data_IF_619886221705
#
_entry.id   IF_619886221705
#
_cell.length_a   1.000
_cell.length_b   1.000
_cell.length_c   1.000
_cell.angle_alpha   90.00
_cell.angle_beta   90.00
_cell.angle_gamma   90.00
#
_symmetry.space_group_name_H-M   'P 1'
#
loop_
_entity.id
_entity.type
_entity.pdbx_description
1 polymer ?
#
# COMPACT_ATOMS: atom_id res chain seq x y z
N UNK A 1 15.74 1.65 5.99
CA UNK A 1 15.13 2.27 4.91
C UNK A 1 13.75 2.19 5.53
N UNK A 2 12.81 3.17 5.90
CA UNK A 2 11.71 3.17 6.05
C UNK A 2 10.77 2.66 5.15
N UNK A 3 9.36 1.80 5.81
CA UNK A 3 8.58 0.87 4.76
C UNK A 3 7.32 1.73 4.22
N UNK A 4 7.09 2.79 3.32
CA UNK A 4 6.05 3.40 3.48
C UNK A 4 5.02 3.00 2.65
N UNK A 5 5.21 2.27 2.04
CA UNK A 5 4.36 1.20 0.99
C UNK A 5 4.16 -0.12 1.23
N UNK A 6 2.52 -0.46 1.41
CA UNK A 6 2.34 -1.99 1.70
C UNK A 6 1.38 -2.58 0.66
N UNK A 7 1.59 -3.40 -0.17
CA UNK A 7 0.56 -4.38 -0.52
C UNK A 7 -0.48 -5.20 0.48
N UNK A 8 -1.54 -5.31 -0.03
CA UNK A 8 -2.76 -5.80 0.71
C UNK A 8 -2.46 -7.21 1.49
N UNK A 9 -1.36 -7.96 0.66
CA UNK A 9 -0.41 -9.07 0.84
C UNK A 9 0.41 -9.08 2.29
N UNK A 10 0.45 -7.68 2.54
CA UNK A 10 1.85 -7.44 3.90
C UNK A 10 1.47 -7.03 5.08
N UNK A 11 0.23 -7.77 5.34
CA UNK A 11 -0.66 -6.95 6.10
C UNK A 11 0.69 -7.63 7.88
N UNK A 12 1.08 -8.83 7.45
CA UNK A 12 2.13 -9.31 8.48
C UNK A 12 3.67 -8.56 8.72
N UNK A 13 3.97 -7.83 8.00
CA UNK A 13 5.22 -6.88 8.15
C UNK A 13 4.42 -5.51 8.49
N UNK A 14 3.27 -5.29 8.37
CA UNK A 14 2.76 -4.03 8.30
C UNK A 14 2.41 -4.31 9.85
N UNK A 15 2.11 -5.32 10.39
CA UNK A 15 2.06 -5.83 11.90
C UNK A 15 3.25 -5.96 13.13
N UNK A 16 4.31 -6.60 12.26
CA UNK A 16 5.23 -6.27 12.58
C UNK A 16 6.08 -5.15 13.15
N UNK A 17 5.94 -4.19 12.16
CA UNK A 17 6.64 -2.73 12.26
C UNK A 17 5.99 -1.47 13.28
N UNK A 18 4.28 -2.43 13.98
CA UNK A 18 3.90 -1.90 15.07
C UNK A 18 3.88 -2.32 16.70
N UNK A 19 4.56 -3.92 16.54
CA UNK A 19 4.77 -4.65 17.53
C UNK A 19 3.86 -5.44 17.79
N UNK A 20 2.81 -5.32 16.67
CA UNK A 20 1.81 -6.29 17.13
C UNK A 20 0.64 -5.68 17.40
N UNK A 21 0.75 -4.80 17.13
CA UNK A 21 -1.08 -4.17 18.09
C UNK A 21 -1.50 -3.49 17.18
N UNK A 22 -2.68 -4.12 16.82
CA UNK A 22 -3.58 -3.67 15.80
C UNK A 22 -4.22 -2.13 15.64
N UNK A 23 -4.44 -1.77 17.02
CA UNK A 23 -5.06 -0.14 16.57
C UNK A 23 -3.73 0.71 15.64
N UNK A 24 -2.50 0.24 16.41
CA UNK A 24 -1.39 0.69 16.20
C UNK A 24 -1.58 0.58 14.33
N UNK A 25 -1.81 -0.75 13.73
CA UNK A 25 -1.75 -0.83 12.73
C UNK A 25 -2.75 -0.20 11.63
N UNK A 26 -4.19 -0.28 12.31
CA UNK A 26 -5.21 1.05 11.73
C UNK A 26 -4.37 2.27 11.79
N UNK A 27 -3.44 2.62 12.69
CA UNK A 27 -3.00 4.20 12.60
C UNK A 27 -2.08 4.27 11.61
N UNK A 28 -1.60 3.43 10.99
CA UNK A 28 -0.51 3.20 10.10
C UNK A 28 -1.31 3.12 8.52
N UNK A 29 -1.87 2.15 8.70
CA UNK A 29 -2.60 2.21 7.08
C UNK A 29 -3.97 2.48 6.55
N UNK A 30 -4.49 3.26 8.11
CA UNK A 30 -5.72 3.60 7.96
C UNK A 30 -6.82 2.38 7.82
N UNK A 31 -7.84 3.26 8.31
CA UNK A 31 -9.24 2.10 8.20
C UNK A 31 -9.40 1.10 7.32
N UNK A 32 -9.14 1.81 6.14
CA UNK A 32 -9.61 0.92 4.68
C UNK A 32 -8.69 -0.01 4.60
N UNK A 33 -6.99 0.85 4.62
CA UNK A 33 -6.09 0.11 4.05
C UNK A 33 -5.71 -1.44 5.15
N UNK A 34 -5.78 -1.29 6.14
CA UNK A 34 -5.93 -1.99 7.25
C UNK A 34 -7.11 -3.18 7.02
N UNK A 35 -8.31 -2.98 7.00
CA UNK A 35 -9.23 -3.39 6.70
C UNK A 35 -8.94 -4.62 5.01
N UNK A 36 -8.55 -3.87 4.23
CA UNK A 36 -8.23 -4.73 2.88
C UNK A 36 -7.33 -5.65 3.43
N UNK A 37 -5.79 -5.03 4.22
CA UNK A 37 -5.19 -6.09 4.38
C UNK A 37 -5.85 -7.12 5.12
N UNK A 38 -6.23 -7.22 6.09
CA UNK A 38 -7.20 -8.65 6.63
C UNK A 38 -8.27 -9.51 6.09
N UNK A 39 -8.78 -8.97 5.26
CA UNK A 39 -9.55 -9.58 4.23
C UNK A 39 -8.86 -10.15 3.29
N UNK A 40 -7.51 -9.73 2.88
CA UNK A 40 -7.03 -10.14 2.38
C UNK A 40 -6.15 -11.45 2.72
N UNK A 41 -5.17 -11.45 4.19
CA UNK A 41 -4.90 -12.69 4.87
C UNK A 41 -6.19 -13.53 5.40
N UNK A 42 -6.91 -13.28 5.29
CA UNK A 42 -8.40 -14.37 5.36
C UNK A 42 -8.87 -14.86 4.65
N UNK A 43 -8.26 -14.81 3.25
CA UNK A 43 -8.47 -15.45 1.68
C UNK A 43 -9.88 -14.62 1.39
N UNK A 44 -10.48 -13.81 1.83
CA UNK A 44 -11.51 -13.22 1.04
C UNK A 44 -10.95 -12.50 -0.57
N UNK A 45 -11.85 -13.19 -1.80
CA UNK A 45 -11.26 -12.28 -3.02
C UNK A 45 -10.93 -10.92 -3.19
N UNK A 46 -10.20 -9.93 -2.48
CA UNK A 46 -10.11 -9.00 -2.37
C UNK A 46 -8.92 -8.79 -3.68
N UNK A 47 -9.67 -7.52 -5.22
CA UNK A 47 -8.28 -7.27 -6.03
C UNK A 47 -6.86 -7.02 -5.60
N UNK A 48 -6.17 -7.14 -6.04
CA UNK A 48 -4.71 -6.69 -5.78
C UNK A 48 -4.27 -5.25 -5.70
N UNK A 49 -4.05 -4.90 -4.64
CA UNK A 49 -3.60 -3.56 -4.27
C UNK A 49 -2.70 -2.83 -3.18
N UNK A 50 -2.62 -1.80 -3.38
CA UNK A 50 -1.54 -1.29 -2.04
C UNK A 50 -1.98 -0.19 -1.37
N UNK A 51 -1.36 -0.16 -0.39
CA UNK A 51 -1.99 1.27 0.78
C UNK A 51 -0.70 2.25 0.91
N UNK A 52 -0.36 3.54 0.93
CA UNK A 52 0.64 4.30 1.17
C UNK A 52 0.27 4.69 2.75
N UNK A 53 0.93 4.47 3.22
CA UNK A 53 1.04 4.48 5.03
C UNK A 53 0.63 6.18 5.22
N UNK A 54 -0.39 5.92 6.94
CA UNK A 54 -0.08 7.05 7.37
C UNK A 54 1.31 7.97 7.50
N UNK A 55 2.43 7.07 7.44
CA UNK A 55 3.96 7.47 8.07
C UNK A 55 4.39 8.60 6.47
N UNK A 56 4.16 7.44 5.45
CA UNK A 56 4.44 8.40 3.75
C UNK A 56 3.80 9.50 4.13
N UNK A 57 2.55 9.89 4.32
CA UNK A 57 1.88 10.99 4.74
C UNK A 57 2.34 11.84 5.16
N UNK A 58 2.51 11.62 6.30
CA UNK A 58 3.70 12.67 7.39
C UNK A 58 4.53 13.24 7.16
N UNK A 59 5.34 12.44 6.45
CA UNK A 59 6.55 12.98 5.91
C UNK A 59 7.16 13.30 4.48
N UNK A 60 5.72 13.37 3.80
CA UNK A 60 5.35 14.02 2.71
C UNK A 60 4.98 15.46 3.07
N UNK A 61 3.66 15.45 4.21
CA UNK A 61 3.89 16.93 4.52
C UNK A 61 5.05 17.84 5.54
N UNK A 62 5.45 17.15 6.31
CA UNK A 62 7.21 16.81 7.23
C UNK A 62 7.91 18.45 5.72
N UNK A 63 8.05 17.64 4.89
CA UNK A 63 9.31 18.06 3.37
C UNK A 63 7.98 18.85 2.85
N UNK A 64 7.50 19.53 3.50
CA UNK A 64 6.55 20.85 2.49
C UNK A 64 5.95 20.65 1.16
N UNK A 65 5.50 19.13 1.16
CA UNK A 65 5.20 18.35 -0.32
C UNK A 65 5.83 18.14 -0.93
N UNK A 66 7.06 17.67 -0.37
CA UNK A 66 8.32 16.99 -1.46
C UNK A 66 8.09 15.32 -1.00
N UNK A 67 8.16 13.88 -1.87
CA UNK A 67 7.97 12.85 -1.12
C UNK A 67 9.64 12.63 -0.46
N UNK A 68 9.52 11.63 0.90
CA UNK A 68 10.84 11.23 1.08
C UNK A 68 11.26 10.56 0.27
N UNK A 69 13.06 10.64 0.83
CA UNK A 69 13.43 9.22 -0.46
C UNK A 69 12.98 7.94 0.07
N UNK A 70 12.97 7.34 -0.97
CA UNK A 70 12.29 5.93 -0.84
C UNK A 70 10.69 5.81 -1.56
N UNK A 71 10.27 6.73 -1.21
CA UNK A 71 8.54 6.73 -1.09
C UNK A 71 7.99 6.34 -2.90
N UNK A 72 8.82 7.29 -3.45
CA UNK A 72 8.28 7.39 -4.98
C UNK A 72 8.47 5.71 -5.59
N UNK A 73 9.65 5.30 -4.96
CA UNK A 73 10.29 4.13 -5.64
C UNK A 73 9.72 3.10 -5.11
N UNK A 74 9.09 3.06 -4.04
CA UNK A 74 8.30 1.56 -3.35
C UNK A 74 6.82 1.54 -3.99
N UNK A 75 6.55 2.68 -4.93
CA UNK A 75 5.09 2.95 -4.97
C UNK A 75 5.08 2.50 -6.43
N UNK A 76 6.46 2.70 -7.52
CA UNK A 76 6.84 1.96 -8.74
C UNK A 76 6.73 0.77 -8.38
N UNK A 77 7.72 -0.01 -7.47
CA UNK A 77 7.37 -1.55 -7.17
C UNK A 77 6.36 -1.78 -6.63
N UNK A 78 5.50 -1.17 -5.76
CA UNK A 78 3.57 -1.80 -5.45
C UNK A 78 3.16 -2.02 -6.86
N UNK A 79 2.99 -0.87 -7.78
CA UNK A 79 2.50 -0.97 -9.02
C UNK A 79 2.84 -2.11 -9.54
N UNK A 80 4.45 -2.52 -9.91
CA UNK A 80 4.57 -3.49 -10.69
C UNK A 80 4.54 -5.10 -10.32
N UNK A 81 4.49 -5.22 -8.73
CA UNK A 81 3.59 -6.48 -8.15
C UNK A 81 1.97 -6.88 -8.59
N UNK A 82 1.11 -5.43 -8.55
CA UNK A 82 -0.40 -5.06 -9.18
C UNK A 82 0.28 -6.08 -10.48
N UNK A 83 0.49 -5.34 -11.55
CA UNK A 83 0.81 -5.29 -13.09
C UNK A 83 0.89 -6.94 -13.46
N UNK A 84 1.87 -7.71 -12.70
CA UNK A 84 2.20 -8.95 -12.45
C UNK A 84 0.94 -10.06 -12.01
N UNK A 85 0.00 -9.69 -10.99
CA UNK A 85 -0.75 -10.20 -10.08
C UNK A 85 -1.77 -10.62 -11.17
N UNK A 86 -2.14 -9.45 -12.17
CA UNK A 86 -3.22 -9.58 -12.83
C UNK A 86 -3.18 -9.27 -14.38
N UNK A 87 -1.82 -10.01 -14.76
CA UNK A 87 -1.16 -10.10 -15.85
C UNK A 87 -1.76 -8.52 -16.99
N UNK A 88 -1.38 -7.92 -16.46
CA UNK A 88 -2.17 -6.36 -17.30
C UNK A 88 -0.43 -5.02 -16.53
N UNK A 89 -1.04 -4.48 -17.84
CA UNK A 89 -0.30 -3.18 -17.79
C UNK A 89 -0.52 -1.79 -17.49
N UNK A 90 -0.26 -1.15 -16.70
CA UNK A 90 -0.55 0.67 -16.08
C UNK A 90 0.16 1.32 -17.07
N UNK A 91 -1.06 1.97 -18.05
CA UNK A 91 -0.75 2.75 -19.16
C UNK A 91 -0.34 1.74 -20.45
N UNK A 92 -0.66 0.32 -20.43
CA UNK A 92 -0.86 -0.39 -21.53
C UNK A 92 -2.12 -0.26 -22.30
N UNK A 93 -1.72 0.04 -23.69
CA UNK A 93 -3.35 0.10 -24.75
C UNK A 93 -3.44 -1.07 -24.80
N UNK A 94 -3.00 -2.03 -24.68
CA UNK A 94 -3.27 -3.06 -25.18
C UNK A 94 -4.01 -4.25 -23.89
N UNK A 95 -3.19 -4.42 -23.07
CA UNK A 95 -4.14 -5.00 -22.09
C UNK A 95 -3.85 -4.05 -20.42
N UNK A 96 -4.89 -3.04 -20.40
CA UNK A 96 -4.63 -2.19 -19.83
C UNK A 96 -4.89 -2.14 -18.12
N UNK A 97 -4.24 -2.29 -16.84
CA UNK A 97 -4.46 -2.10 -15.75
C UNK A 97 -5.62 -0.57 -15.62
N UNK A 98 -6.09 -0.54 -14.85
CA UNK A 98 -7.27 0.52 -14.39
C UNK A 98 -7.04 0.33 -12.81
N UNK A 99 -6.78 1.22 -11.88
CA UNK A 99 -6.40 1.64 -10.44
C UNK A 99 -7.79 1.88 -9.64
N UNK A 100 -8.03 2.12 -8.68
CA UNK A 100 -8.99 3.17 -8.22
C UNK A 100 -7.45 3.68 -6.79
N UNK A 101 -7.82 5.38 -6.66
CA UNK A 101 -7.39 5.74 -5.72
C UNK A 101 -7.88 6.37 -4.76
N UNK A 102 -7.99 6.29 -3.17
CA UNK A 102 -8.54 5.87 -2.27
C UNK A 102 -8.23 6.38 -0.81
N UNK A 103 -8.73 7.69 -0.32
CA UNK A 103 -8.11 7.95 0.57
C UNK A 103 -8.80 6.76 2.02
N UNK A 104 -8.70 6.64 2.99
CA UNK A 104 -8.73 5.66 4.02
C UNK A 104 -7.84 5.94 5.14
#
# INVERSE_FOLDING_TARGET
>A
METYVYLFSDLDQAEASVNGDWDAVRGLLGGKGANLGDMTRLGVPVPPGFTVSTRGCNAFLASSGSFPEGLWEQQVEAMQALEEAVDRGFGDPKRPLLVSCRSG
#
